data_IF_542581822938
#
_entry.id   IF_542581822938
#
_cell.length_a   1.000
_cell.length_b   1.000
_cell.length_c   1.000
_cell.angle_alpha   90.00
_cell.angle_beta   90.00
_cell.angle_gamma   90.00
#
_symmetry.space_group_name_H-M   'P 1'
#
loop_
_entity.id
_entity.type
_entity.pdbx_description
1 polymer ?
#
# COMPACT_ATOMS: atom_id res chain seq x y z
N UNK A 1 13.15 -5.38 12.22
CA UNK A 1 13.90 -6.17 10.82
C UNK A 1 12.65 -7.28 9.91
N UNK A 2 12.49 -6.90 8.78
CA UNK A 2 11.63 -7.98 8.09
C UNK A 2 12.37 -8.50 7.45
N UNK A 3 11.46 -10.20 7.40
CA UNK A 3 12.40 -11.31 6.66
C UNK A 3 11.55 -11.81 5.20
N UNK A 4 12.11 -12.54 4.52
CA UNK A 4 11.37 -13.12 3.42
C UNK A 4 10.45 -14.31 3.38
N UNK A 5 9.44 -14.59 3.42
CA UNK A 5 8.24 -15.14 3.33
C UNK A 5 7.30 -14.81 4.54
N UNK A 6 8.24 -13.68 5.36
CA UNK A 6 6.83 -13.57 6.39
C UNK A 6 5.57 -12.34 5.49
N UNK A 7 4.63 -12.67 6.35
CA UNK A 7 3.87 -11.43 6.25
C UNK A 7 3.40 -10.23 6.54
N UNK A 8 3.32 -8.95 6.06
CA UNK A 8 3.81 -7.29 6.51
C UNK A 8 2.50 -7.16 6.35
N UNK A 9 2.87 -5.94 7.33
CA UNK A 9 0.75 -4.94 6.94
C UNK A 9 1.34 -3.90 6.78
N UNK A 10 1.80 -2.81 5.79
CA UNK A 10 1.39 -1.60 5.71
C UNK A 10 0.63 -0.97 6.18
N UNK A 11 0.36 0.05 6.97
CA UNK A 11 -0.93 1.44 7.07
C UNK A 11 -0.19 2.59 6.67
N UNK A 12 -1.32 3.35 6.42
CA UNK A 12 -1.61 4.96 6.08
C UNK A 12 -2.41 5.94 6.63
N UNK A 13 -1.86 5.93 7.61
CA UNK A 13 -3.25 6.60 8.57
C UNK A 13 -2.75 8.27 7.92
N UNK A 14 -4.32 8.47 7.92
CA UNK A 14 -4.10 9.90 7.12
C UNK A 14 -4.74 10.51 8.18
N UNK A 15 -4.38 11.79 9.21
CA UNK A 15 -5.20 12.69 10.38
C UNK A 15 -6.53 12.99 10.00
N UNK A 16 -6.66 13.70 8.66
CA UNK A 16 -7.80 14.28 7.94
C UNK A 16 -9.42 13.45 7.42
N UNK A 17 -10.63 14.35 7.56
CA UNK A 17 -11.45 13.49 8.35
C UNK A 17 -12.44 13.68 7.02
N UNK A 18 -11.94 13.79 5.62
CA UNK A 18 -12.61 13.43 4.37
C UNK A 18 -12.78 12.16 3.97
N UNK A 19 -13.99 11.51 4.09
CA UNK A 19 -14.73 10.63 3.82
C UNK A 19 -14.66 9.79 2.28
N UNK A 20 -13.73 10.46 1.61
CA UNK A 20 -14.42 10.81 0.44
C UNK A 20 -12.93 10.49 -0.95
N UNK A 21 -11.80 9.81 -0.34
CA UNK A 21 -10.45 9.31 -0.73
C UNK A 21 -10.45 8.07 -0.97
N UNK A 22 -10.04 7.58 -2.72
CA UNK A 22 -9.82 6.03 -2.62
C UNK A 22 -7.95 5.99 -2.33
N UNK A 23 -7.92 5.03 -1.71
CA UNK A 23 -6.16 4.97 -1.75
C UNK A 23 -6.03 4.18 -2.56
N UNK A 24 -4.86 4.52 -2.78
CA UNK A 24 -4.37 3.50 -3.85
C UNK A 24 -2.63 3.17 -3.50
N UNK A 25 -1.81 2.33 -3.84
CA UNK A 25 -0.68 1.67 -3.20
C UNK A 25 -0.09 1.55 -4.63
N UNK A 26 1.20 1.93 -4.52
CA UNK A 26 2.16 1.94 -5.40
C UNK A 26 3.61 1.50 -5.34
N UNK A 27 4.20 0.63 -5.92
CA UNK A 27 5.48 0.01 -5.30
C UNK A 27 7.23 0.75 -6.28
N UNK A 28 7.13 1.37 -5.40
CA UNK A 28 8.15 2.71 -7.11
C UNK A 28 7.33 3.16 -7.61
N UNK A 29 7.01 2.84 -9.03
CA UNK A 29 7.44 3.79 -9.65
C UNK A 29 5.22 2.67 -10.98
N UNK A 30 5.33 1.49 -10.04
CA UNK A 30 3.93 0.02 -10.51
C UNK A 30 3.37 0.46 -9.41
N UNK A 31 2.27 0.54 -10.15
CA UNK A 31 1.02 0.02 -8.95
C UNK A 31 0.72 -1.22 -8.69
N UNK A 32 0.73 -1.58 -6.77
CA UNK A 32 0.30 -2.63 -6.90
C UNK A 32 -0.83 -3.65 -7.35
N UNK A 33 0.03 -5.01 -7.62
CA UNK A 33 -0.95 -5.80 -7.91
C UNK A 33 -1.09 -6.90 -7.79
N UNK A 34 -1.40 -8.17 -7.99
CA UNK A 34 -2.34 -8.98 -7.30
C UNK A 34 -1.85 -9.88 -6.34
N UNK A 35 -0.31 -9.80 -6.11
CA UNK A 35 0.44 -10.34 -5.01
C UNK A 35 0.42 -9.23 -3.76
N UNK A 36 -0.63 -8.34 -3.89
CA UNK A 36 -1.00 -7.77 -2.94
C UNK A 36 -2.39 -7.56 -2.43
N UNK A 37 -2.51 -7.41 -1.11
CA UNK A 37 -4.17 -7.32 -0.58
C UNK A 37 -4.11 -5.78 -0.64
N UNK A 38 -4.61 -4.95 -0.94
CA UNK A 38 -5.26 -3.55 -0.56
C UNK A 38 -6.84 -3.67 0.02
N UNK A 39 -6.83 -3.13 1.27
CA UNK A 39 -7.70 -3.07 2.30
C UNK A 39 -7.56 -1.25 2.64
N UNK A 40 -8.25 -0.63 1.68
CA UNK A 40 -8.13 1.37 2.01
C UNK A 40 -6.81 1.22 2.46
N UNK A 41 -6.32 1.83 3.29
CA UNK A 41 -5.64 2.23 4.42
C UNK A 41 -4.29 1.26 4.51
N UNK A 42 -5.05 0.11 4.43
CA UNK A 42 -3.98 -1.37 4.64
C UNK A 42 -3.30 -1.94 3.36
N UNK A 43 -1.81 -1.99 3.30
CA UNK A 43 -1.34 -3.12 2.07
C UNK A 43 -0.92 -4.54 2.69
N UNK A 44 -1.30 -5.23 2.63
CA UNK A 44 -1.00 -6.81 2.98
C UNK A 44 0.28 -7.05 2.20
N UNK A 45 1.03 -7.86 2.40
CA UNK A 45 2.56 -8.36 1.48
C UNK A 45 2.22 -9.71 1.95
N UNK A 46 1.94 -10.67 1.22
CA UNK A 46 2.22 -12.32 1.79
C UNK A 46 4.02 -12.94 1.13
N UNK A 47 4.04 -12.99 2.22
CA UNK A 47 5.29 -13.76 1.53
C UNK A 47 6.36 -12.85 1.03
N UNK A 48 6.78 -11.52 1.54
CA UNK A 48 7.87 -10.57 1.55
C UNK A 48 9.05 -11.71 0.60
N UNK A 49 9.28 -10.69 -0.05
CA UNK A 49 10.41 -11.13 -0.96
C UNK A 49 11.31 -9.98 -0.98
N UNK A 50 12.67 -10.25 -1.75
CA UNK A 50 14.26 -9.27 -1.79
C UNK A 50 13.16 -7.83 -2.46
N UNK A 51 12.45 -8.26 -3.35
CA UNK A 51 12.40 -7.26 -4.25
C UNK A 51 11.41 -6.47 -3.83
N UNK A 52 10.58 -6.73 -2.66
CA UNK A 52 9.87 -6.05 -1.81
C UNK A 52 10.44 -5.04 -1.12
N UNK A 53 11.69 -4.77 -0.97
CA UNK A 53 12.64 -3.67 -0.26
C UNK A 53 12.26 -2.65 -0.96
N UNK A 54 11.53 -1.61 -1.49
CA UNK A 54 11.34 -0.95 -2.04
C UNK A 54 10.29 0.07 -1.43
N UNK A 55 10.16 1.48 -1.54
CA UNK A 55 9.19 2.52 -1.17
C UNK A 55 8.31 2.69 -1.30
N UNK A 56 7.03 2.00 -0.69
CA UNK A 56 5.55 2.29 -1.08
C UNK A 56 4.85 3.63 -0.91
N UNK A 57 4.38 4.19 -2.17
CA UNK A 57 3.69 5.42 -1.92
C UNK A 57 2.12 5.32 -2.10
N UNK A 58 1.35 5.85 -0.89
CA UNK A 58 -0.11 5.85 -0.69
C UNK A 58 -0.56 6.75 -1.69
N UNK A 59 -0.95 6.79 -2.85
CA UNK A 59 -1.63 8.25 -3.87
C UNK A 59 -2.82 8.31 -3.73
N UNK A 60 -2.96 9.78 -3.40
CA UNK A 60 -4.16 10.48 -3.05
C UNK A 60 -4.68 10.72 -3.84
N UNK A 61 -5.86 9.81 -4.94
CA UNK A 61 -6.71 10.73 -6.33
C UNK A 61 -7.94 11.42 -5.30
N UNK A 62 -7.69 12.65 -5.28
CA UNK A 62 -9.12 13.27 -5.43
C UNK A 62 -9.81 13.28 -6.64
N UNK A 63 -10.73 12.18 -6.73
CA UNK A 63 -11.16 11.90 -7.69
C UNK A 63 -12.28 13.41 -8.26
N UNK A 64 -12.27 14.17 -9.02
CA UNK A 64 -13.19 14.86 -9.27
C UNK A 64 -14.50 14.80 -9.54
N UNK A 65 -15.14 15.21 -8.56
CA UNK A 65 -17.16 15.21 -9.00
C UNK A 65 -17.27 15.32 -10.71
#
# INVERSE_FOLDING_TARGET
PVFTGETVNLKCVIESDHSNWRYEWYKGSNKVSDHYTVNGDTLTIRGVKKSDEVEYLPDMEFWPL
#
